data_IF_179031039070
#
_entry.id   IF_179031039070
#
_cell.length_a   1.000
_cell.length_b   1.000
_cell.length_c   1.000
_cell.angle_alpha   90.00
_cell.angle_beta   90.00
_cell.angle_gamma   90.00
#
_symmetry.space_group_name_H-M   'P 1'
#
loop_
_entity.id
_entity.type
_entity.pdbx_description
1 polymer ?
#
# COMPACT_ATOMS: atom_id res chain seq x y z
N UNK A 1 -3.61 3.74 13.78
CA UNK A 1 -4.12 3.68 12.69
C UNK A 1 -2.79 3.94 11.56
N UNK A 2 -2.49 2.66 10.92
CA UNK A 2 -1.40 2.13 10.35
C UNK A 2 -2.10 0.97 9.56
N UNK A 3 -3.24 0.84 9.46
CA UNK A 3 -3.66 -0.52 8.90
C UNK A 3 -3.60 -0.77 7.24
N UNK A 4 -3.14 -0.10 6.47
CA UNK A 4 -2.81 -0.64 4.90
C UNK A 4 -1.47 -0.60 5.17
N UNK A 5 -0.46 0.21 6.28
CA UNK A 5 0.77 -0.92 6.40
C UNK A 5 0.90 -1.73 7.27
N UNK A 6 0.16 -2.08 8.12
CA UNK A 6 -0.01 -3.45 9.23
C UNK A 6 -0.24 -4.18 7.99
N UNK A 7 -1.46 -4.09 7.77
CA UNK A 7 -1.68 -5.36 6.71
C UNK A 7 -0.81 -5.39 5.55
N UNK A 8 -0.52 -4.46 4.81
CA UNK A 8 0.87 -4.85 3.68
C UNK A 8 2.20 -5.88 4.76
N UNK A 9 2.67 -5.00 5.31
CA UNK A 9 3.85 -5.78 6.09
C UNK A 9 3.34 -7.12 6.48
N UNK A 10 2.49 -7.78 7.06
CA UNK A 10 1.82 -8.74 7.61
C UNK A 10 1.64 -9.65 6.53
N UNK A 11 0.94 -9.64 5.13
CA UNK A 11 0.50 -10.00 3.66
C UNK A 11 1.91 -10.51 3.30
N UNK A 12 2.65 -9.42 3.18
CA UNK A 12 4.60 -9.73 2.87
C UNK A 12 5.02 -11.07 3.43
N UNK A 13 4.80 -10.83 4.96
CA UNK A 13 5.41 -11.80 6.05
C UNK A 13 4.96 -13.03 5.57
N UNK A 14 3.51 -13.48 5.74
CA UNK A 14 2.88 -14.62 5.69
C UNK A 14 3.34 -14.92 4.31
N UNK A 15 3.39 -14.46 3.07
CA UNK A 15 4.22 -14.76 1.97
C UNK A 15 6.03 -15.13 2.04
N UNK A 16 5.84 -14.77 2.40
CA UNK A 16 7.26 -15.03 2.89
C UNK A 16 7.68 -16.34 4.15
N UNK A 17 7.34 -16.76 4.99
CA UNK A 17 7.22 -17.64 5.74
C UNK A 17 6.50 -18.97 4.71
N UNK A 18 5.98 -18.49 3.61
CA UNK A 18 5.52 -19.85 2.97
C UNK A 18 3.75 -20.34 3.20
N UNK A 19 3.22 -19.32 3.58
CA UNK A 19 1.78 -19.92 4.15
C UNK A 19 1.37 -19.74 2.65
N UNK A 20 -0.27 -20.22 3.07
CA UNK A 20 -1.13 -20.17 1.68
C UNK A 20 -2.20 -19.08 1.98
N UNK A 21 -1.59 -18.22 0.35
CA UNK A 21 -2.11 -16.92 0.30
C UNK A 21 -3.51 -17.11 0.07
N UNK A 22 -3.88 -18.29 -0.06
CA UNK A 22 -5.32 -18.42 -0.18
C UNK A 22 -6.41 -18.62 0.82
N UNK A 23 -5.72 -18.79 1.66
CA UNK A 23 -6.16 -19.07 3.26
C UNK A 23 -7.45 -18.18 3.35
N UNK A 24 -8.22 -18.60 4.22
CA UNK A 24 -9.54 -17.39 4.59
C UNK A 24 -9.44 -15.98 4.79
N UNK A 25 -8.19 -16.34 6.37
CA UNK A 25 -7.37 -15.03 6.78
C UNK A 25 -6.91 -13.95 5.40
N UNK A 26 -6.44 -14.53 5.03
CA UNK A 26 -5.60 -14.13 4.00
C UNK A 26 -6.48 -13.25 3.05
N UNK A 27 -7.16 -13.96 3.03
CA UNK A 27 -8.34 -13.36 1.60
C UNK A 27 -9.18 -12.81 2.02
N UNK A 28 -9.93 -12.75 3.31
CA UNK A 28 -10.20 -11.22 4.05
C UNK A 28 -9.42 -10.08 4.40
N UNK A 29 -8.19 -10.49 4.49
CA UNK A 29 -7.03 -8.96 4.59
C UNK A 29 -7.07 -8.19 2.90
N UNK A 30 -6.99 -9.34 1.97
CA UNK A 30 -7.02 -8.80 0.58
C UNK A 30 -8.62 -7.87 0.14
N UNK A 31 -9.52 -8.39 0.85
CA UNK A 31 -10.60 -7.60 0.51
C UNK A 31 -10.91 -6.43 0.78
N UNK A 32 -10.65 -6.64 2.40
CA UNK A 32 -10.59 -5.10 2.96
C UNK A 32 -9.42 -4.34 2.43
N UNK A 33 -8.35 -4.53 1.69
CA UNK A 33 -7.45 -3.63 1.29
C UNK A 33 -8.24 -2.96 0.11
N UNK A 34 -8.41 -3.96 -0.71
CA UNK A 34 -9.81 -3.64 -1.81
C UNK A 34 -10.58 -2.81 -1.97
N UNK A 35 -11.68 -2.93 -0.50
CA UNK A 35 -12.33 -2.31 0.09
C UNK A 35 -12.24 -0.58 0.75
N UNK A 36 -10.90 -0.72 0.79
CA UNK A 36 -10.18 0.92 1.14
C UNK A 36 -9.50 1.67 -0.50
N UNK A 37 -9.85 1.30 -1.12
CA UNK A 37 -9.49 2.19 -2.50
C UNK A 37 -10.40 2.78 -3.14
N UNK A 38 -9.26 4.30 -2.68
CA UNK A 38 -10.68 5.25 -3.15
C UNK A 38 -11.12 5.14 -4.34
N UNK A 39 -12.01 6.27 -4.83
CA UNK A 39 -12.31 6.68 -6.33
C UNK A 39 -10.71 7.35 -7.17
N UNK A 40 -9.71 7.53 -6.69
CA UNK A 40 -8.86 8.00 -7.84
C UNK A 40 -7.94 6.70 -8.16
N UNK A 41 -7.68 6.03 -7.38
CA UNK A 41 -7.33 4.51 -7.32
C UNK A 41 -6.15 4.32 -6.53
N UNK A 42 -6.02 5.46 -5.50
CA UNK A 42 -5.03 5.26 -4.47
C UNK A 42 -5.61 4.69 -3.10
N UNK A 43 -5.21 4.78 -2.67
CA UNK A 43 -4.91 4.29 -0.67
C UNK A 43 -4.48 5.67 0.10
N UNK A 44 -4.80 5.75 1.11
CA UNK A 44 -5.01 7.16 2.28
C UNK A 44 -5.34 6.80 3.41
N UNK A 45 -5.14 6.55 4.40
CA UNK A 45 -5.41 6.92 6.08
C UNK A 45 -4.41 8.11 6.97
N UNK A 46 -5.90 9.03 7.47
CA UNK A 46 -5.50 10.03 8.28
C UNK A 46 -5.29 9.19 9.63
N UNK A 47 -4.38 10.46 10.56
CA UNK A 47 -4.05 10.31 11.84
C UNK A 47 -5.65 10.64 12.69
N UNK A 48 -6.53 10.92 12.46
CA UNK A 48 -7.72 11.18 12.60
C UNK A 48 -8.56 9.59 12.82
N UNK A 49 -8.22 8.60 12.16
CA UNK A 49 -9.13 7.65 12.81
C UNK A 49 -8.78 6.32 13.93
N UNK A 50 -7.69 7.14 14.77
CA UNK A 50 -7.53 7.24 16.15
C UNK A 50 -8.61 6.80 17.07
N UNK A 51 -9.41 7.81 17.01
CA UNK A 51 -10.74 8.02 17.03
C UNK A 51 -11.65 7.04 16.78
N UNK A 52 -12.17 6.45 17.22
CA UNK A 52 -13.06 5.71 16.96
C UNK A 52 -14.23 6.22 15.93
N UNK A 53 -15.13 7.01 16.30
CA UNK A 53 -15.85 8.10 15.80
C UNK A 53 -15.32 8.22 14.18
N UNK A 54 -14.44 8.74 13.74
CA UNK A 54 -13.46 9.81 12.93
C UNK A 54 -12.54 8.43 11.97
N UNK A 55 -12.88 7.14 11.95
CA UNK A 55 -12.13 5.77 11.65
C UNK A 55 -12.13 5.92 9.93
N UNK A 56 -13.30 6.37 9.31
CA UNK A 56 -13.16 6.49 7.79
C UNK A 56 -12.76 8.09 7.13
N UNK A 57 -12.50 9.11 8.10
CA UNK A 57 -11.84 10.31 7.57
C UNK A 57 -10.45 9.92 6.76
N UNK A 58 -10.63 10.35 5.82
CA UNK A 58 -9.21 9.81 4.79
C UNK A 58 -9.49 11.54 4.14
N UNK A 59 -8.50 12.04 3.84
CA UNK A 59 -8.85 13.48 3.52
C UNK A 59 -8.35 13.13 1.99
N UNK A 60 -7.20 12.48 1.43
CA UNK A 60 -6.53 11.71 0.06
C UNK A 60 -5.90 10.89 0.49
N UNK A 61 -5.57 10.19 -1.04
CA UNK A 61 -4.92 8.94 -1.32
C UNK A 61 -3.34 9.95 -1.31
N UNK A 62 -2.54 8.92 -0.57
CA UNK A 62 -0.67 9.11 -0.93
C UNK A 62 -0.35 7.91 -1.52
N UNK A 63 0.97 9.26 -2.20
CA UNK A 63 1.67 8.01 -2.94
C UNK A 63 2.43 6.63 -1.64
N UNK A 64 2.77 7.29 -0.66
CA UNK A 64 3.31 5.93 0.03
C UNK A 64 2.73 4.62 0.58
N UNK A 65 1.18 5.61 1.29
CA UNK A 65 0.33 4.30 1.41
C UNK A 65 -0.79 3.27 0.14
N UNK A 66 -0.98 4.09 -0.83
CA UNK A 66 -0.92 3.15 -2.58
C UNK A 66 0.00 2.74 -2.52
N UNK A 67 1.14 2.75 -2.62
CA UNK A 67 2.44 1.82 -2.43
C UNK A 67 2.88 0.59 -1.30
N UNK A 68 1.99 0.72 -0.50
CA UNK A 68 2.12 -0.37 0.50
C UNK A 68 0.83 -1.25 0.21
N UNK A 69 -0.61 -0.91 0.11
CA UNK A 69 -1.78 -1.50 -0.38
C UNK A 69 -1.33 -2.05 -2.04
N UNK A 70 -0.15 -1.78 -2.65
CA UNK A 70 -0.11 -2.57 -3.99
C UNK A 70 0.71 -3.68 -3.11
N UNK A 71 1.68 -3.33 -2.72
CA UNK A 71 3.02 -4.17 -2.36
C UNK A 71 2.25 -5.46 -2.03
N UNK A 72 1.36 -5.19 -1.02
CA UNK A 72 0.42 -6.54 -0.04
C UNK A 72 -0.57 -6.94 -1.15
N UNK A 73 -1.08 -6.47 -1.82
CA UNK A 73 -1.97 -7.11 -3.18
C UNK A 73 -0.60 -7.85 -3.83
N UNK A 74 0.27 -7.40 -4.29
CA UNK A 74 1.15 -8.42 -5.17
C UNK A 74 1.42 -9.42 -4.14
N UNK A 75 2.02 -9.25 -3.48
CA UNK A 75 2.33 -10.71 -2.19
C UNK A 75 1.33 -11.13 -2.43
N UNK A 76 0.39 -11.16 -1.80
CA UNK A 76 -1.26 -11.92 -2.09
C UNK A 76 -1.90 -12.79 -3.60
N UNK A 77 -0.89 -12.08 -4.61
CA UNK A 77 -1.38 -12.57 -6.08
C UNK A 77 -2.10 -12.00 -6.81
N UNK A 78 -2.18 -10.98 -6.31
CA UNK A 78 -3.33 -9.69 -6.55
C UNK A 78 -2.93 -8.64 -8.25
N UNK A 79 -2.01 -9.56 -8.59
CA UNK A 79 -1.32 -8.27 -9.46
C UNK A 79 -1.83 -8.16 -11.10
N UNK A 80 -2.63 -8.68 -11.02
CA UNK A 80 -3.53 -8.78 -12.12
C UNK A 80 -4.70 -7.99 -12.07
N UNK A 81 -5.24 -7.97 -10.67
CA UNK A 81 -6.68 -7.20 -10.32
C UNK A 81 -6.89 -6.02 -10.77
N UNK A 82 -7.78 -5.42 -10.85
CA UNK A 82 -8.39 -4.34 -11.13
C UNK A 82 -7.80 -3.47 -10.15
N UNK A 83 -7.89 -2.98 -9.19
CA UNK A 83 -7.39 -2.46 -7.73
C UNK A 83 -5.85 -2.30 -8.13
N UNK A 84 -4.97 -3.53 -8.45
CA UNK A 84 -3.58 -2.90 -8.42
C UNK A 84 -3.49 -1.93 -9.45
N UNK A 85 -3.91 -2.45 -10.92
CA UNK A 85 -4.14 -1.75 -12.24
C UNK A 85 -4.89 -0.22 -11.98
N UNK A 86 -5.49 0.26 -11.19
CA UNK A 86 -5.83 1.37 -10.63
C UNK A 86 -4.75 2.10 -9.87
N UNK A 87 -4.54 1.47 -8.84
CA UNK A 87 -3.39 1.80 -8.25
C UNK A 87 -2.05 2.15 -8.53
N UNK A 88 -0.99 1.24 -9.53
CA UNK A 88 -0.43 1.90 -10.22
C UNK A 88 -0.30 2.49 -11.36
N UNK A 89 -1.88 3.17 -11.81
CA UNK A 89 -2.26 4.48 -12.60
C UNK A 89 -2.19 5.31 -11.73
N UNK A 90 -2.84 5.39 -10.59
CA UNK A 90 -2.73 6.21 -9.41
C UNK A 90 -1.06 6.95 -8.97
N UNK A 91 -0.27 5.88 -9.22
CA UNK A 91 1.30 6.39 -8.74
C UNK A 91 1.62 6.75 -10.13
N UNK A 92 1.68 6.53 -11.03
CA UNK A 92 2.08 7.05 -12.27
C UNK A 92 1.32 8.36 -12.72
N UNK A 93 0.10 9.26 -12.57
CA UNK A 93 -0.39 10.37 -12.61
C UNK A 93 -0.07 11.22 -11.34
N UNK A 94 0.83 10.51 -10.22
CA UNK A 94 0.79 11.34 -9.08
C UNK A 94 1.86 12.57 -9.24
N UNK A 95 1.57 13.70 -8.84
CA UNK A 95 2.91 14.61 -9.18
C UNK A 95 4.39 14.27 -8.59
N UNK A 96 5.01 14.56 -9.34
CA UNK A 96 6.59 14.49 -9.10
C UNK A 96 7.62 15.14 -9.13
N UNK A 97 8.71 15.40 -8.66
CA UNK A 97 9.95 16.14 -9.19
C UNK A 97 10.85 15.29 -9.30
N UNK A 98 11.15 14.62 -10.58
CA UNK A 98 12.19 13.47 -10.94
C UNK A 98 11.75 12.39 -10.00
N UNK A 99 12.75 11.37 -9.32
CA UNK A 99 12.17 10.14 -8.67
C UNK A 99 11.10 10.51 -7.50
N UNK A 100 11.01 11.95 -7.29
CA UNK A 100 10.34 12.38 -5.78
C UNK A 100 8.65 12.50 -5.71
N UNK A 101 8.28 11.69 -5.29
CA UNK A 101 6.41 12.04 -5.10
C UNK A 101 5.97 13.32 -4.09
N UNK A 102 5.34 14.07 -4.84
CA UNK A 102 4.44 14.97 -3.67
C UNK A 102 3.68 14.37 -2.64
N UNK A 103 3.65 14.31 -1.27
CA UNK A 103 3.16 13.98 -0.38
C UNK A 103 3.04 14.76 0.78
N UNK A 104 2.10 15.78 0.65
CA UNK A 104 1.98 16.40 1.89
C UNK A 104 2.02 16.58 3.37
N UNK A 105 0.76 14.97 2.86
CA UNK A 105 0.81 14.76 4.73
C UNK A 105 1.39 14.08 5.44
N UNK A 106 1.51 13.88 6.43
CA UNK A 106 2.16 13.28 7.32
C UNK A 106 1.75 11.58 7.40
N UNK A 107 3.38 10.58 7.02
CA UNK A 107 2.62 8.93 6.46
C UNK A 107 3.22 8.51 7.64
N UNK A 108 3.91 8.43 8.93
CA UNK A 108 4.19 7.64 9.58
C UNK A 108 3.83 7.95 10.97
N UNK A 109 3.51 7.27 11.86
CA UNK A 109 3.14 7.86 13.62
C UNK A 109 4.41 7.00 13.91
N UNK A 110 4.91 8.02 15.01
CA UNK A 110 5.63 7.86 15.62
C UNK A 110 5.68 7.20 17.11
N UNK A 111 4.93 7.80 17.71
CA UNK A 111 4.10 7.36 18.87
C UNK A 111 2.18 7.48 18.51
N UNK A 112 1.81 6.87 18.92
CA UNK A 112 0.27 6.75 18.57
C UNK A 112 -0.74 7.52 19.35
N UNK A 113 -0.62 8.78 18.60
CA UNK A 113 -1.61 10.02 19.72
C UNK A 113 -0.67 10.82 20.27
N UNK A 114 0.98 11.07 20.11
CA UNK A 114 1.62 11.52 20.99
C UNK A 114 3.23 12.22 19.72
N UNK A 115 3.29 11.36 18.85
CA UNK A 115 4.59 11.98 17.63
C UNK A 115 4.11 11.42 16.33
N UNK A 116 4.02 12.26 15.09
CA UNK A 116 4.28 12.18 13.75
C UNK A 116 5.30 12.44 13.33
N UNK A 117 5.68 11.51 12.33
CA UNK A 117 6.91 11.84 12.01
C UNK A 117 6.43 11.87 9.70
N UNK A 118 7.38 12.66 9.61
CA UNK A 118 6.94 12.49 7.53
C UNK A 118 8.51 12.58 7.36
N UNK A 119 8.64 10.62 7.52
CA UNK A 119 9.75 10.12 6.37
C UNK A 119 9.71 10.74 5.58
N UNK A 120 10.46 11.45 4.53
CA UNK A 120 10.91 12.46 3.67
C UNK A 120 11.34 11.38 2.44
N UNK A 121 11.95 10.26 2.72
CA UNK A 121 11.96 8.98 2.07
C UNK A 121 11.14 8.03 1.65
N UNK A 122 9.83 8.27 2.18
CA UNK A 122 8.59 7.09 1.59
C UNK A 122 8.35 7.65 0.75
N UNK A 123 8.22 8.61 0.27
CA UNK A 123 7.54 9.09 -0.88
C UNK A 123 8.55 8.94 -2.29
N UNK A 124 9.82 8.56 -2.09
CA UNK A 124 10.99 8.33 -2.82
C UNK A 124 10.93 6.67 -3.50
N UNK A 125 10.91 5.86 -2.06
CA UNK A 125 11.19 4.41 -2.05
C UNK A 125 9.73 3.69 -2.49
N UNK A 126 9.14 4.09 -1.88
CA UNK A 126 7.78 3.05 -1.44
C UNK A 126 7.05 3.38 -3.34
N UNK A 127 6.93 4.27 -3.99
CA UNK A 127 6.49 4.43 -5.08
C UNK A 127 7.56 3.71 -6.31
N UNK A 128 8.48 3.68 -6.15
CA UNK A 128 9.41 3.24 -6.86
C UNK A 128 9.38 1.46 -6.79
N UNK A 129 9.36 1.48 -5.59
CA UNK A 129 9.36 -0.10 -5.10
C UNK A 129 8.45 -1.24 -5.67
N UNK A 130 6.72 -0.17 -5.55
CA UNK A 130 5.74 -0.56 -5.96
C UNK A 130 5.90 -1.26 -7.10
N UNK A 131 6.17 0.12 -8.10
CA UNK A 131 6.22 0.31 -9.86
C UNK A 131 6.98 -0.94 -10.32
N UNK A 132 8.46 -1.09 -9.63
CA UNK A 132 9.44 -2.01 -9.75
C UNK A 132 8.74 -3.58 -9.81
N UNK A 133 8.27 -3.81 -8.58
CA UNK A 133 8.01 -5.04 -8.19
C UNK A 133 6.57 -5.08 -9.50
N UNK A 134 5.54 -4.72 -9.64
CA UNK A 134 4.48 -4.43 -10.85
C UNK A 134 5.22 -4.89 -12.13
N UNK A 135 6.57 -4.18 -12.43
CA UNK A 135 6.86 -4.64 -14.03
C UNK A 135 7.53 -5.48 -13.66
N UNK A 136 8.29 -6.32 -12.87
CA UNK A 136 8.85 -7.64 -12.66
C UNK A 136 7.84 -8.58 -12.75
N UNK A 137 6.46 -8.22 -11.96
CA UNK A 137 5.62 -9.46 -11.83
C UNK A 137 4.56 -9.59 -13.25
N UNK A 138 4.95 -8.39 -13.89
CA UNK A 138 4.01 -8.32 -15.26
C UNK A 138 4.88 -8.83 -16.13
N UNK A 139 6.26 -8.45 -16.43
CA UNK A 139 7.10 -9.26 -17.76
C UNK A 139 7.82 -10.45 -17.30
N UNK A 140 7.64 -11.35 -15.97
CA UNK A 140 8.07 -12.50 -15.78
C UNK A 140 6.70 -13.71 -15.57
N UNK A 141 5.49 -13.26 -15.99
CA UNK A 141 4.40 -14.26 -16.56
C UNK A 141 4.57 -14.99 -15.07
N UNK A 142 5.03 -14.41 -13.36
CA UNK A 142 4.96 -15.32 -12.44
C UNK A 142 3.60 -13.74 -11.64
N UNK A 143 2.89 -14.74 -11.03
CA UNK A 143 1.59 -14.47 -9.83
C UNK A 143 2.40 -13.56 -8.99
N UNK A 144 3.54 -14.37 -8.03
CA UNK A 144 3.64 -14.01 -7.11
C UNK A 144 5.71 -13.86 -6.68
N UNK A 145 5.99 -12.35 -5.98
CA UNK A 145 7.33 -12.49 -6.01
C UNK A 145 8.65 -13.40 -5.79
N UNK A 146 9.04 -13.51 -6.18
CA UNK A 146 10.49 -14.68 -5.79
C UNK A 146 11.25 -14.39 -4.53
N UNK A 147 11.37 -12.79 -4.52
CA UNK A 147 12.32 -12.19 -3.11
C UNK A 147 11.74 -10.93 -3.04
N UNK A 148 12.06 -10.74 -1.66
CA UNK A 148 11.87 -9.52 -0.87
C UNK A 148 10.35 -9.13 -0.36
N UNK A 149 9.98 -8.09 0.59
CA UNK A 149 8.83 -7.85 1.38
C UNK A 149 7.90 -7.03 0.88
#
# INVERSE_FOLDING_TARGET
NNYVYGTWSVLCTLKASGEDMQAAYVRKAVDWLKSRQRGDGGWGEDCASYWQHRRDEVKESTPSQTSWALLGLMAAGEVNSKSVQRGIDFLLKAPRVGGNWHEEYFNAVGFPRIFYLRYHGYSLYFPLWALARYRNLTRGGGKLPKFGM
#
